data_IF_918923776790
#
_entry.id   IF_918923776790
#
_cell.length_a   1.000
_cell.length_b   1.000
_cell.length_c   1.000
_cell.angle_alpha   90.00
_cell.angle_beta   90.00
_cell.angle_gamma   90.00
#
_symmetry.space_group_name_H-M   'P 1'
#
loop_
_entity.id
_entity.type
_entity.pdbx_description
1 polymer ?
#
# COMPACT_ATOMS: atom_id res chain seq x y z
N UNK A 1 -10.20 -2.59 -36.17
CA UNK A 1 -9.87 -3.82 -35.41
C UNK A 1 -9.80 -5.40 -35.83
N UNK A 2 -8.80 -6.30 -35.83
CA UNK A 2 -8.43 -7.55 -35.83
C UNK A 2 -8.50 -8.50 -34.44
N UNK A 3 -8.83 -9.54 -34.63
CA UNK A 3 -8.44 -10.33 -32.93
C UNK A 3 -6.76 -10.27 -32.86
N UNK A 4 -6.11 -10.13 -33.65
CA UNK A 4 -4.42 -10.63 -33.61
C UNK A 4 -3.97 -9.18 -33.40
N UNK A 5 -4.29 -8.45 -33.86
CA UNK A 5 -4.00 -6.38 -33.79
C UNK A 5 -4.41 -6.23 -32.15
N UNK A 6 -5.56 -6.93 -31.42
CA UNK A 6 -5.60 -6.33 -30.29
C UNK A 6 -5.10 -7.22 -29.05
N UNK A 7 -4.82 -8.37 -29.81
CA UNK A 7 -3.99 -9.11 -28.69
C UNK A 7 -2.11 -8.41 -28.95
N UNK A 8 -1.95 -8.19 -29.99
CA UNK A 8 -0.60 -7.19 -29.93
C UNK A 8 -0.70 -6.22 -29.24
N UNK A 9 -1.83 -5.33 -29.17
CA UNK A 9 -1.91 -4.02 -28.66
C UNK A 9 -1.70 -4.21 -26.89
N UNK A 10 -2.22 -5.18 -26.19
CA UNK A 10 -2.48 -5.62 -24.98
C UNK A 10 -1.16 -6.02 -24.53
N UNK A 11 -0.69 -7.67 -25.13
CA UNK A 11 0.97 -7.82 -25.24
C UNK A 11 1.65 -6.70 -24.74
N UNK A 12 1.75 -5.93 -26.14
CA UNK A 12 3.10 -4.85 -26.16
C UNK A 12 2.73 -3.90 -24.74
N UNK A 13 1.67 -3.87 -24.30
CA UNK A 13 1.14 -2.53 -23.14
C UNK A 13 1.42 -3.58 -21.72
N UNK A 14 1.80 -4.91 -22.12
CA UNK A 14 1.98 -5.84 -20.52
C UNK A 14 0.48 -6.21 -19.79
N UNK A 15 -0.06 -6.43 -20.61
CA UNK A 15 -1.95 -6.98 -20.04
C UNK A 15 -1.79 -8.12 -20.62
N UNK A 16 -2.63 -9.19 -19.84
CA UNK A 16 -2.60 -10.66 -19.73
C UNK A 16 -3.90 -10.91 -20.78
N UNK A 17 -4.96 -9.98 -21.03
CA UNK A 17 -6.02 -10.36 -21.50
C UNK A 17 -6.23 -9.31 -22.62
N UNK A 18 -6.31 -9.51 -23.31
CA UNK A 18 -7.16 -8.83 -24.82
C UNK A 18 -8.71 -8.89 -24.99
N UNK A 19 -9.83 -7.56 -25.14
CA UNK A 19 -10.70 -7.74 -24.85
C UNK A 19 -11.12 -7.04 -26.16
N UNK A 20 -12.10 -7.96 -26.84
CA UNK A 20 -12.46 -7.32 -28.36
C UNK A 20 -14.14 -6.82 -28.17
N UNK A 21 -14.82 -5.80 -28.19
CA UNK A 21 -16.08 -5.30 -28.28
C UNK A 21 -16.52 -4.74 -29.35
N UNK A 22 -17.62 -4.52 -29.73
CA UNK A 22 -18.55 -3.75 -30.36
C UNK A 22 -18.11 -3.47 -32.15
N UNK A 23 -17.23 -4.79 -32.61
CA UNK A 23 -16.41 -5.13 -33.78
C UNK A 23 -15.69 -4.07 -33.86
N UNK A 24 -15.17 -3.12 -32.97
CA UNK A 24 -14.17 -1.87 -33.50
C UNK A 24 -13.17 -1.70 -32.16
N UNK A 25 -13.42 -1.93 -30.66
CA UNK A 25 -13.15 -1.74 -29.49
C UNK A 25 -12.16 -2.95 -29.08
N UNK A 26 -10.71 -2.03 -28.35
CA UNK A 26 -9.65 -3.14 -28.33
C UNK A 26 -9.65 -2.79 -26.66
N UNK A 27 -9.74 -3.37 -25.32
CA UNK A 27 -9.52 -3.41 -24.26
C UNK A 27 -8.84 -4.29 -23.75
N UNK A 28 -7.72 -3.90 -22.66
CA UNK A 28 -6.33 -4.84 -21.96
C UNK A 28 -6.69 -4.18 -20.81
N UNK A 29 -6.46 -5.65 -20.04
CA UNK A 29 -6.52 -5.65 -18.81
C UNK A 29 -5.94 -7.04 -18.09
N UNK A 30 -5.66 -7.00 -16.49
CA UNK A 30 -5.08 -8.36 -16.35
C UNK A 30 -5.84 -8.78 -15.62
N UNK A 31 -7.04 -8.41 -15.26
CA UNK A 31 -7.63 -9.10 -14.20
C UNK A 31 -9.20 -8.66 -15.32
N UNK A 32 -10.43 -9.76 -15.10
CA UNK A 32 -11.65 -9.70 -15.56
C UNK A 32 -12.60 -8.87 -14.15
N UNK A 33 -13.01 -7.51 -14.72
CA UNK A 33 -13.78 -6.71 -13.98
C UNK A 33 -15.32 -6.78 -13.42
N UNK A 34 -15.39 -6.84 -12.23
CA UNK A 34 -16.70 -6.94 -11.69
C UNK A 34 -17.52 -6.31 -12.63
N UNK A 35 -18.54 -6.35 -12.93
CA UNK A 35 -20.04 -7.95 -13.04
C UNK A 35 -19.27 -8.85 -14.10
N UNK A 36 -18.43 -8.80 -14.88
CA UNK A 36 -17.98 -9.25 -15.56
C UNK A 36 -18.00 -11.17 -15.74
N UNK A 37 -19.33 -11.54 -16.35
CA UNK A 37 -18.89 -12.93 -16.21
C UNK A 37 -19.05 -13.75 -17.71
N UNK A 38 -18.77 -15.27 -17.55
CA UNK A 38 -18.64 -15.89 -18.86
C UNK A 38 -19.91 -16.12 -19.17
N UNK A 39 -20.43 -15.94 -20.44
CA UNK A 39 -21.88 -16.08 -21.47
C UNK A 39 -21.76 -16.58 -22.28
N UNK A 40 -22.72 -16.94 -23.41
CA UNK A 40 -23.21 -17.85 -24.35
C UNK A 40 -21.82 -17.71 -25.63
N UNK A 41 -21.32 -18.35 -26.29
CA UNK A 41 -20.28 -17.38 -27.11
C UNK A 41 -20.95 -16.73 -28.36
N UNK A 42 -22.49 -17.24 -28.71
CA UNK A 42 -23.50 -16.33 -29.66
C UNK A 42 -23.97 -15.36 -29.17
N UNK A 43 -23.62 -14.62 -28.16
CA UNK A 43 -23.63 -13.20 -27.74
C UNK A 43 -22.75 -12.31 -27.98
N UNK A 44 -21.38 -13.15 -28.67
CA UNK A 44 -20.46 -12.22 -29.40
C UNK A 44 -21.03 -12.47 -30.90
N UNK A 45 -21.10 -11.33 -31.57
CA UNK A 45 -21.94 -11.67 -32.61
C UNK A 45 -21.57 -10.46 -33.90
N UNK A 46 -21.08 -9.55 -33.75
CA UNK A 46 -20.08 -8.32 -34.78
C UNK A 46 -19.09 -8.80 -34.94
N UNK A 47 -19.43 -8.55 -36.25
CA UNK A 47 -18.12 -8.61 -36.80
C UNK A 47 -16.76 -8.02 -36.89
N UNK A 48 -15.60 -8.20 -37.10
CA UNK A 48 -14.19 -7.36 -36.97
C UNK A 48 -13.99 -6.33 -37.28
N UNK A 49 -14.11 -5.27 -37.15
CA UNK A 49 -14.06 -3.95 -38.65
C UNK A 49 -13.01 -4.10 -39.88
N UNK A 50 -11.74 -4.95 -38.97
CA UNK A 50 -10.31 -5.12 -39.81
C UNK A 50 -10.26 -6.47 -40.15
N UNK A 51 -11.42 -7.31 -40.06
CA UNK A 51 -10.96 -8.62 -41.14
C UNK A 51 -13.18 -9.05 -40.73
N UNK A 52 -14.00 -9.35 -41.26
CA UNK A 52 -15.32 -9.67 -41.43
C UNK A 52 -14.88 -11.30 -41.08
N UNK A 53 -13.94 -11.83 -40.97
CA UNK A 53 -14.16 -13.45 -40.89
C UNK A 53 -14.24 -13.93 -39.50
N UNK A 54 -13.82 -12.59 -38.83
CA UNK A 54 -13.65 -12.19 -37.41
C UNK A 54 -15.20 -12.20 -36.13
N UNK A 55 -15.16 -12.48 -35.15
CA UNK A 55 -16.23 -12.16 -34.46
C UNK A 55 -15.15 -11.25 -33.32
N UNK A 56 -16.04 -9.86 -32.80
CA UNK A 56 -15.24 -8.75 -32.13
C UNK A 56 -16.67 -8.23 -31.10
N UNK A 57 -16.96 -9.56 -29.99
CA UNK A 57 -17.89 -8.77 -29.40
C UNK A 57 -19.72 -8.49 -29.99
N UNK A 58 -20.26 -7.98 -29.35
CA UNK A 58 -21.41 -7.34 -29.11
C UNK A 58 -21.69 -6.07 -28.20
N UNK A 59 -22.51 -5.41 -28.41
CA UNK A 59 -23.36 -4.56 -27.33
C UNK A 59 -23.07 -5.37 -26.00
N UNK A 60 -22.27 -4.92 -25.32
CA UNK A 60 -22.30 -5.47 -23.60
C UNK A 60 -21.51 -6.54 -23.88
N UNK A 61 -21.08 -7.19 -24.73
CA UNK A 61 -20.36 -8.68 -24.54
C UNK A 61 -19.06 -8.54 -25.40
N UNK A 62 -17.87 -9.14 -24.92
CA UNK A 62 -16.93 -8.92 -25.36
C UNK A 62 -16.41 -10.35 -25.62
N UNK A 63 -15.47 -10.63 -26.20
CA UNK A 63 -14.39 -12.34 -26.78
C UNK A 63 -13.21 -11.74 -26.24
N UNK A 64 -12.72 -12.58 -25.09
CA UNK A 64 -11.55 -11.98 -24.17
C UNK A 64 -10.23 -13.15 -24.51
N UNK A 65 -9.35 -13.22 -24.91
CA UNK A 65 -8.17 -13.36 -25.21
C UNK A 65 -7.07 -13.92 -24.09
N UNK A 66 -6.71 -14.59 -23.22
CA UNK A 66 -5.89 -14.98 -22.50
C UNK A 66 -4.47 -14.99 -23.11
N UNK A 67 -3.33 -14.88 -22.52
CA UNK A 67 -1.54 -15.17 -22.62
C UNK A 67 -1.55 -16.23 -21.85
N UNK A 68 -2.07 -16.65 -21.09
CA UNK A 68 -1.68 -18.23 -20.66
C UNK A 68 -0.60 -17.28 -19.01
N UNK A 69 0.14 -16.15 -19.55
CA UNK A 69 0.67 -15.92 -18.25
C UNK A 69 -0.23 -15.91 -17.01
N UNK A 70 0.68 -15.86 -15.72
CA UNK A 70 0.06 -15.88 -14.26
C UNK A 70 -0.69 -14.79 -14.31
N UNK A 71 -1.51 -15.31 -13.24
CA UNK A 71 -2.70 -14.07 -12.91
C UNK A 71 -1.96 -13.35 -12.13
N UNK A 72 -2.38 -11.48 -11.73
CA UNK A 72 -1.79 -10.97 -11.01
C UNK A 72 -2.59 -11.33 -9.43
N UNK A 73 -1.49 -10.13 -8.59
CA UNK A 73 -1.44 -11.17 -7.13
C UNK A 73 -1.65 -10.05 -6.28
N UNK A 74 -2.35 -10.05 -5.19
CA UNK A 74 -1.54 -9.14 -3.83
C UNK A 74 -0.28 -9.78 -3.28
N UNK A 75 1.00 -8.91 -3.12
CA UNK A 75 1.78 -9.36 -2.60
C UNK A 75 1.55 -9.19 -0.70
N UNK A 76 2.04 -10.44 -0.37
CA UNK A 76 1.19 -10.68 0.98
C UNK A 76 2.57 -9.89 1.71
N UNK A 77 3.50 -10.19 1.53
CA UNK A 77 4.95 -9.96 2.44
C UNK A 77 6.04 -9.42 1.43
N UNK A 78 6.33 -7.86 1.79
CA UNK A 78 7.54 -6.96 1.05
C UNK A 78 8.99 -7.52 1.78
N UNK A 79 9.58 -8.24 0.99
CA UNK A 79 11.01 -9.18 1.19
C UNK A 79 10.56 -9.07 3.02
N UNK A 80 12.25 -8.59 3.41
CA UNK A 80 12.14 -8.54 4.62
C UNK A 80 12.10 -7.15 5.73
N UNK A 81 11.08 -6.32 4.94
CA UNK A 81 10.59 -5.45 5.31
C UNK A 81 9.59 -4.98 6.54
N UNK A 82 9.50 -6.13 7.03
CA UNK A 82 8.30 -6.19 7.75
C UNK A 82 6.66 -5.26 7.29
N UNK A 83 6.64 -5.17 6.39
CA UNK A 83 5.51 -4.72 5.50
C UNK A 83 4.89 -6.04 5.18
N UNK A 84 3.13 -5.91 5.15
CA UNK A 84 2.75 -7.56 4.86
C UNK A 84 1.33 -6.94 4.55
N UNK A 85 0.49 -7.40 3.45
CA UNK A 85 -0.68 -6.96 3.22
C UNK A 85 -1.74 -7.30 4.33
N UNK A 86 -2.47 -6.40 4.22
CA UNK A 86 -3.48 -6.43 5.47
C UNK A 86 -4.75 -6.64 5.24
N UNK A 87 -5.22 -6.04 3.67
CA UNK A 87 -6.91 -6.33 3.16
C UNK A 87 -6.77 -5.18 2.01
N UNK A 88 -8.10 -5.41 1.35
CA UNK A 88 -8.82 -4.17 1.11
C UNK A 88 -9.50 -3.52 2.14
N UNK A 89 -9.91 -2.14 1.56
CA UNK A 89 -10.71 -1.42 2.92
C UNK A 89 -11.01 -0.18 1.84
N UNK A 90 -12.21 0.63 2.14
CA UNK A 90 -13.19 1.47 1.74
C UNK A 90 -12.54 2.71 1.71
N UNK A 91 -12.37 3.61 0.60
CA UNK A 91 -12.09 4.39 0.83
C UNK A 91 -12.84 6.00 0.03
N UNK A 92 -12.97 6.86 1.06
CA UNK A 92 -14.23 7.92 0.93
C UNK A 92 -13.47 9.20 0.89
N UNK A 93 -14.00 9.72 -0.80
CA UNK A 93 -12.93 11.54 -0.51
C UNK A 93 -12.99 12.31 0.80
N UNK A 94 -14.36 12.03 1.36
CA UNK A 94 -14.59 13.03 2.65
C UNK A 94 -13.90 12.27 3.73
N UNK A 95 -13.77 11.18 3.94
CA UNK A 95 -12.94 10.71 5.08
C UNK A 95 -12.08 9.34 4.70
N UNK A 96 -11.23 10.11 3.88
CA UNK A 96 -9.95 9.52 3.46
C UNK A 96 -9.15 7.96 4.69
N UNK A 97 -9.23 6.69 4.17
CA UNK A 97 -8.74 5.88 4.84
C UNK A 97 -7.16 6.34 5.31
N UNK A 98 -6.58 6.76 4.75
CA UNK A 98 -5.24 7.00 4.61
C UNK A 98 -5.40 8.29 4.18
N UNK A 99 -4.40 9.70 5.14
CA UNK A 99 -4.63 10.98 4.74
C UNK A 99 -3.61 11.40 3.97
N UNK A 100 -2.59 10.99 3.46
CA UNK A 100 -1.13 11.53 2.85
C UNK A 100 -0.40 10.74 2.11
N UNK A 101 -1.05 11.74 0.84
CA UNK A 101 -0.74 11.01 -0.41
C UNK A 101 0.80 11.59 -0.77
N UNK A 102 1.45 10.22 -1.06
CA UNK A 102 2.55 10.41 -1.83
C UNK A 102 3.16 10.01 -2.86
N UNK A 103 3.56 10.59 -4.14
CA UNK A 103 3.72 10.70 -5.28
C UNK A 103 5.20 9.92 -5.79
N UNK A 104 4.79 8.62 -6.81
CA UNK A 104 6.13 8.10 -6.76
C UNK A 104 5.91 8.06 -8.42
N UNK A 105 6.78 9.09 -9.15
CA UNK A 105 6.80 9.44 -10.74
C UNK A 105 7.54 8.54 -11.29
N UNK A 106 8.03 6.87 -10.81
CA UNK A 106 7.98 6.15 -11.31
C UNK A 106 6.95 4.96 -11.75
N UNK A 107 6.10 5.27 -11.04
CA UNK A 107 4.78 4.35 -11.05
C UNK A 107 4.76 4.04 -9.32
N UNK A 108 3.83 3.15 -9.10
CA UNK A 108 3.37 2.85 -8.04
C UNK A 108 3.10 1.11 -7.75
N UNK A 109 4.17 0.16 -6.91
CA UNK A 109 3.84 -0.98 -6.62
C UNK A 109 3.43 -1.01 -5.33
N UNK A 110 3.31 -2.00 -4.71
CA UNK A 110 3.48 -2.50 -3.28
C UNK A 110 5.10 -2.19 -2.63
N UNK A 111 5.73 -2.34 -3.22
CA UNK A 111 7.09 -1.85 -2.38
C UNK A 111 7.34 -0.96 -2.69
N UNK A 112 7.14 0.19 -3.92
CA UNK A 112 7.64 1.45 -3.90
C UNK A 112 6.77 2.51 -2.81
N UNK A 113 5.60 1.58 -2.52
CA UNK A 113 4.72 2.72 -2.03
C UNK A 113 4.74 2.60 -0.55
N UNK A 114 5.00 1.44 0.02
CA UNK A 114 5.58 0.98 1.30
C UNK A 114 6.88 2.12 1.57
N UNK A 115 7.91 1.70 0.87
CA UNK A 115 9.28 2.22 0.74
C UNK A 115 9.14 3.68 1.13
N UNK A 116 8.28 4.29 0.35
CA UNK A 116 8.00 5.41 0.03
C UNK A 116 7.10 6.55 1.48
N UNK A 117 6.21 5.59 1.85
CA UNK A 117 5.87 5.79 2.78
C UNK A 117 6.71 6.08 4.32
N UNK A 118 7.63 4.84 4.24
CA UNK A 118 8.71 4.84 5.53
C UNK A 118 9.76 6.35 5.20
N UNK A 119 9.51 6.20 4.09
CA UNK A 119 10.49 7.51 3.58
C UNK A 119 9.96 8.98 3.83
N UNK A 120 8.84 9.38 3.45
CA UNK A 120 8.21 10.23 3.65
C UNK A 120 7.85 10.92 5.39
N UNK A 121 7.71 9.94 6.48
CA UNK A 121 7.45 9.93 7.70
C UNK A 121 7.68 9.12 8.72
N UNK A 122 8.25 7.88 8.14
CA UNK A 122 7.98 6.80 9.01
C UNK A 122 6.75 5.84 9.13
N UNK A 123 5.65 6.02 8.28
CA UNK A 123 4.39 5.86 8.40
C UNK A 123 3.95 4.49 8.49
N UNK A 124 3.18 3.63 9.45
CA UNK A 124 3.40 2.44 9.51
C UNK A 124 2.05 2.09 8.91
N UNK A 125 1.52 2.60 7.74
CA UNK A 125 0.38 2.26 6.87
C UNK A 125 0.34 2.57 5.70
N UNK A 126 0.32 2.04 4.75
CA UNK A 126 0.74 2.48 3.11
C UNK A 126 -1.34 1.84 2.27
N UNK A 127 -1.23 2.64 1.44
CA UNK A 127 -2.55 1.80 0.78
C UNK A 127 -2.46 2.60 -0.92
N UNK A 128 -2.51 1.62 -1.21
CA UNK A 128 -2.52 1.67 -2.77
C UNK A 128 -4.01 1.81 -3.58
N UNK A 129 -4.18 3.03 -4.19
CA UNK A 129 -5.28 2.80 -4.85
C UNK A 129 -5.37 3.22 -6.79
N UNK A 130 -6.33 2.84 -7.28
CA UNK A 130 -6.46 3.01 -8.63
C UNK A 130 -5.48 3.06 -9.44
N UNK A 131 -4.63 1.54 -8.79
CA UNK A 131 -3.31 1.09 -9.68
C UNK A 131 -2.20 2.27 -9.67
N UNK A 132 -2.28 3.58 -8.96
CA UNK A 132 -1.29 4.79 -9.48
C UNK A 132 -1.22 5.41 -8.56
N UNK A 133 -1.62 5.27 -7.03
CA UNK A 133 -1.60 6.36 -5.84
C UNK A 133 -1.10 5.68 -4.83
N UNK A 134 -0.94 6.34 -3.80
CA UNK A 134 -0.03 5.81 -2.72
C UNK A 134 -0.30 6.87 -1.76
N UNK A 135 -1.01 6.41 -0.81
CA UNK A 135 -1.25 7.24 0.55
C UNK A 135 -0.52 6.31 1.83
N UNK A 136 -0.21 7.54 2.34
CA UNK A 136 0.05 6.73 4.03
C UNK A 136 -0.51 7.23 5.12
N UNK A 137 -0.25 6.61 6.52
CA UNK A 137 -0.87 6.80 7.23
C UNK A 137 -0.50 6.34 8.64
N UNK A 138 -0.56 6.53 10.10
CA UNK A 138 -0.21 5.59 11.02
C UNK A 138 -1.33 4.95 11.23
N UNK A 139 -1.95 4.75 10.82
CA UNK A 139 -3.78 4.76 11.34
C UNK A 139 -4.58 4.78 10.39
N UNK A 140 -5.49 3.50 9.87
CA UNK A 140 -6.84 3.82 9.54
C UNK A 140 -7.55 4.65 9.93
N UNK A 141 -8.75 5.36 8.70
CA UNK A 141 -9.51 5.85 9.24
C UNK A 141 -11.05 5.24 10.07
N UNK A 142 -11.49 5.73 11.38
CA UNK A 142 -12.49 4.97 11.92
C UNK A 142 -13.63 4.45 11.32
N UNK A 143 -13.93 5.37 10.16
CA UNK A 143 -14.76 5.01 9.35
C UNK A 143 -14.65 3.53 8.17
N UNK A 144 -13.27 3.49 8.26
CA UNK A 144 -13.19 2.37 7.06
C UNK A 144 -13.16 1.16 7.26
N UNK A 145 -13.70 0.16 6.71
CA UNK A 145 -14.34 -1.17 6.31
C UNK A 145 -13.79 -1.78 6.00
N UNK A 146 -13.23 -2.62 6.24
CA UNK A 146 -12.77 -4.06 5.55
C UNK A 146 -13.94 -4.57 4.03
N UNK A 147 -13.02 -4.80 3.42
CA UNK A 147 -14.03 -5.27 1.89
C UNK A 147 -13.44 -6.51 1.58
N UNK A 148 -14.33 -7.35 0.71
CA UNK A 148 -13.59 -8.56 -0.27
C UNK A 148 -12.26 -8.47 -1.08
N UNK A 149 -11.09 -9.08 -0.79
CA UNK A 149 -9.90 -8.16 -1.81
C UNK A 149 -10.60 -8.21 -3.44
N UNK A 150 -11.43 -8.75 -3.78
CA UNK A 150 -11.91 -8.89 -4.95
C UNK A 150 -12.30 -7.10 -5.33
N UNK A 151 -12.68 -6.61 -4.52
CA UNK A 151 -12.81 -5.06 -4.90
C UNK A 151 -11.27 -4.30 -5.01
N UNK A 152 -10.34 -4.67 -4.29
CA UNK A 152 -9.25 -4.35 -4.73
C UNK A 152 -8.13 -4.49 -5.90
N UNK A 153 -8.77 -4.83 -7.18
CA UNK A 153 -7.71 -5.76 -8.12
C UNK A 153 -7.55 -4.76 -9.33
N UNK A 154 -7.17 -3.64 -8.96
CA UNK A 154 -7.07 -2.86 -10.44
C UNK A 154 -5.12 -3.30 -10.13
N UNK A 155 -4.61 -3.57 -11.28
CA UNK A 155 -3.24 -4.08 -11.24
C UNK A 155 -2.38 -2.61 -11.16
N UNK A 156 -1.39 -2.38 -10.80
CA UNK A 156 -0.12 -1.69 -10.02
C UNK A 156 0.03 -1.15 -11.72
N UNK A 157 0.43 0.62 -11.80
CA UNK A 157 0.59 0.89 -12.94
C UNK A 157 2.33 0.92 -13.52
N UNK A 158 2.99 0.33 -12.76
CA UNK A 158 4.59 -0.04 -12.55
C UNK A 158 4.76 -2.06 -12.96
N UNK A 159 3.94 -1.94 -12.62
CA UNK A 159 4.03 -3.61 -12.28
C UNK A 159 2.77 -4.51 -12.70
N UNK A 160 2.30 -4.92 -13.80
CA UNK A 160 1.35 -5.98 -13.99
C UNK A 160 0.79 -6.95 -13.57
N UNK A 161 1.47 -7.65 -12.77
CA UNK A 161 1.57 -8.62 -12.40
C UNK A 161 1.37 -8.03 -10.53
N UNK A 162 0.92 -6.95 -10.03
CA UNK A 162 0.74 -7.29 -8.67
C UNK A 162 -0.48 -6.53 -8.65
N UNK A 163 -1.73 -5.95 -7.44
CA UNK A 163 -2.76 -5.67 -7.36
C UNK A 163 -2.04 -4.25 -6.40
N UNK A 164 -3.24 -3.00 -7.06
CA UNK A 164 -2.99 -1.78 -6.05
C UNK A 164 -4.28 -1.02 -5.98
N UNK A 165 -4.78 -1.83 -5.24
CA UNK A 165 -6.38 -1.45 -5.06
C UNK A 165 -7.45 -1.26 -6.40
N UNK A 166 -8.58 -0.47 -5.97
CA UNK A 166 -9.61 0.05 -6.99
C UNK A 166 -10.11 1.41 -6.50
N UNK A 167 -10.87 2.09 -7.53
CA UNK A 167 -11.76 3.60 -7.27
C UNK A 167 -12.32 3.03 -5.18
N UNK A 168 -12.02 4.55 -4.74
CA UNK A 168 -12.64 4.20 -3.40
C UNK A 168 -12.60 2.52 -2.38
N UNK A 169 -11.53 2.40 -2.99
CA UNK A 169 -11.12 1.00 -2.31
C UNK A 169 -9.69 0.82 -2.21
N UNK A 170 -8.64 1.36 -0.76
CA UNK A 170 -7.65 0.96 -0.61
C UNK A 170 -6.83 -0.93 -0.71
N UNK A 171 -5.85 -0.96 -1.02
CA UNK A 171 -5.04 -2.34 -0.77
C UNK A 171 -4.36 -1.99 0.23
N UNK A 172 -4.70 -2.37 1.16
CA UNK A 172 -3.66 -1.81 2.53
C UNK A 172 -2.65 -2.59 2.57
N UNK A 173 -1.39 -2.09 3.50
CA UNK A 173 -0.44 -2.87 4.05
C UNK A 173 0.21 -2.06 5.19
N UNK A 174 0.20 -3.07 6.16
CA UNK A 174 0.67 -2.48 7.09
C UNK A 174 2.02 -2.97 7.70
N UNK A 175 3.10 -2.10 8.22
CA UNK A 175 4.39 -2.57 8.42
C UNK A 175 4.36 -3.20 10.48
N UNK A 176 4.92 -4.16 10.30
CA UNK A 176 5.06 -4.87 11.46
C UNK A 176 6.44 -5.31 11.79
N UNK A 177 7.03 -4.80 12.91
CA UNK A 177 8.52 -5.13 13.01
C UNK A 177 8.53 -6.29 13.66
N UNK A 178 9.25 -7.53 12.59
CA UNK A 178 8.67 -8.97 13.12
C UNK A 178 9.76 -9.22 14.10
N UNK A 179 8.99 -9.38 15.75
CA UNK A 179 9.80 -9.57 17.01
C UNK A 179 9.09 -8.80 18.09
N UNK A 180 8.32 -8.13 17.80
CA UNK A 180 7.15 -7.46 19.27
C UNK A 180 6.11 -7.81 19.14
N UNK A 181 5.55 -8.87 20.50
CA UNK A 181 4.98 -9.23 21.23
C UNK A 181 3.62 -8.65 20.68
N UNK A 182 2.32 -8.79 20.81
CA UNK A 182 1.21 -8.40 20.79
C UNK A 182 0.72 -6.78 20.74
N UNK A 183 0.63 -6.11 19.42
CA UNK A 183 -0.07 -4.56 19.49
C UNK A 183 -0.27 -4.27 21.17
N UNK A 184 0.64 -3.65 22.41
CA UNK A 184 -0.38 -2.96 23.58
C UNK A 184 -1.91 -2.91 23.03
N UNK A 185 -2.48 -3.34 23.59
CA UNK A 185 -3.98 -3.11 23.87
C UNK A 185 -3.79 -1.97 24.35
N UNK A 186 -4.69 -0.86 23.42
CA UNK A 186 -5.12 0.16 24.18
C UNK A 186 -4.83 0.71 25.22
N UNK A 187 -3.53 1.98 25.59
CA UNK A 187 -3.14 2.06 27.10
C UNK A 187 -4.48 1.89 27.98
N UNK A 188 -4.77 1.11 28.87
CA UNK A 188 -6.20 1.09 29.26
C UNK A 188 -6.01 2.18 30.56
N UNK A 189 -4.33 2.09 31.36
CA UNK A 189 -3.92 3.09 32.18
C UNK A 189 -2.53 3.32 32.00
N UNK A 190 -1.89 4.95 31.63
CA UNK A 190 -0.47 4.50 31.47
C UNK A 190 0.09 5.33 33.19
N UNK A 191 0.89 4.13 33.31
CA UNK A 191 1.46 3.85 34.65
C UNK A 191 2.98 4.41 34.05
N UNK A 192 3.16 5.68 34.44
CA UNK A 192 5.21 5.93 34.10
C UNK A 192 5.59 6.00 34.96
N UNK A 193 5.38 4.93 36.42
CA UNK A 193 6.00 4.91 37.45
C UNK A 193 6.97 3.89 37.10
N UNK A 194 8.74 4.24 37.66
CA UNK A 194 9.13 2.42 37.88
C UNK A 194 9.99 2.52 36.46
N UNK A 195 10.67 3.27 35.28
CA UNK A 195 11.80 3.44 34.05
C UNK A 195 13.06 4.17 34.61
N UNK A 196 14.24 3.49 34.30
CA UNK A 196 15.13 4.12 34.10
C UNK A 196 15.52 4.56 32.90
N UNK A 197 15.78 5.85 32.18
CA UNK A 197 16.41 6.27 30.97
C UNK A 197 18.13 6.14 31.46
N UNK A 198 18.75 5.46 30.37
CA UNK A 198 20.25 5.87 30.51
C UNK A 198 21.17 6.39 28.88
N UNK A 199 21.94 7.55 29.46
CA UNK A 199 22.78 7.69 28.08
C UNK A 199 23.84 6.95 28.13
N UNK A 200 24.03 6.46 26.77
CA UNK A 200 25.34 5.49 26.83
C UNK A 200 26.40 6.57 26.01
N UNK A 201 27.67 6.57 26.37
CA UNK A 201 28.83 7.59 25.23
C UNK A 201 29.32 6.55 24.11
N UNK A 202 28.90 7.28 22.88
CA UNK A 202 29.89 6.93 21.50
C UNK A 202 30.99 6.70 21.82
N UNK A 203 31.70 7.23 22.57
CA UNK A 203 33.09 7.64 22.91
C UNK A 203 33.33 7.38 23.94
N UNK A 204 33.35 6.71 25.32
CA UNK A 204 33.60 6.74 26.47
C UNK A 204 34.64 7.35 26.84
N UNK A 205 34.95 8.19 28.32
CA UNK A 205 36.01 8.36 28.29
C UNK A 205 37.70 7.36 28.98
N UNK A 206 38.61 7.64 28.84
CA UNK A 206 39.50 6.43 29.36
C UNK A 206 39.20 6.34 30.63
N UNK A 207 38.39 6.97 31.67
CA UNK A 207 38.74 7.63 33.19
C UNK A 207 37.12 7.89 33.16
N UNK A 208 36.03 6.99 33.79
CA UNK A 208 34.91 7.79 34.08
C UNK A 208 33.51 6.67 33.53
N UNK A 209 32.11 6.71 34.14
CA UNK A 209 31.20 6.22 33.40
C UNK A 209 31.11 6.11 32.07
N UNK A 210 30.52 5.05 31.50
CA UNK A 210 30.29 5.13 30.14
C UNK A 210 28.47 4.93 29.77
N UNK A 211 28.22 5.16 30.43
CA UNK A 211 26.55 5.46 30.66
C UNK A 211 26.53 6.64 32.02
N UNK A 212 25.20 7.32 31.28
CA UNK A 212 24.67 8.34 32.65
C UNK A 212 22.93 8.08 33.03
N UNK A 213 22.61 8.06 33.99
CA UNK A 213 21.11 8.11 33.95
C UNK A 213 20.62 9.14 33.73
N UNK A 214 19.78 9.16 33.00
CA UNK A 214 18.68 10.39 32.52
C UNK A 214 17.86 11.08 33.94
N UNK A 215 17.57 11.71 34.16
CA UNK A 215 16.29 12.43 34.43
C UNK A 215 15.27 13.00 33.40
N UNK A 216 14.08 13.00 33.95
CA UNK A 216 13.25 13.17 32.63
C UNK A 216 12.46 14.35 33.20
N UNK A 217 12.53 15.57 32.71
CA UNK A 217 12.09 16.77 33.23
C UNK A 217 10.60 16.80 32.70
N UNK A 218 10.42 16.92 31.54
CA UNK A 218 9.04 16.82 30.32
C UNK A 218 8.57 15.90 29.54
N UNK A 219 7.94 15.51 29.93
CA UNK A 219 7.17 14.59 28.76
C UNK A 219 6.15 15.09 28.42
N UNK A 220 5.95 15.05 26.93
CA UNK A 220 4.80 15.76 25.91
C UNK A 220 4.22 14.51 25.50
N UNK A 221 2.91 14.22 25.31
CA UNK A 221 1.84 13.79 25.18
C UNK A 221 1.13 14.30 24.20
N UNK A 222 1.65 13.91 22.56
CA UNK A 222 0.87 13.91 22.03
C UNK A 222 -0.43 12.73 21.50
N UNK A 223 -1.76 12.49 21.15
CA UNK A 223 -2.43 11.93 20.69
C UNK A 223 -1.44 11.49 18.91
N UNK A 224 -1.50 10.45 19.02
CA UNK A 224 -1.14 9.39 17.89
C UNK A 224 0.30 9.79 17.83
N UNK A 225 1.00 9.79 18.61
CA UNK A 225 2.54 9.80 18.03
C UNK A 225 3.25 9.07 19.61
N UNK A 226 4.04 8.21 19.49
CA UNK A 226 4.83 7.42 20.29
C UNK A 226 5.49 8.16 20.82
N UNK A 227 5.72 8.32 22.19
CA UNK A 227 6.14 8.86 23.59
C UNK A 227 7.83 9.62 22.96
N UNK A 228 7.56 11.11 22.69
CA UNK A 228 8.98 11.92 22.07
C UNK A 228 9.35 12.28 23.64
N UNK A 229 10.26 12.40 24.34
CA UNK A 229 11.25 13.17 25.34
C UNK A 229 11.63 14.14 24.57
N UNK A 230 12.02 15.08 25.10
CA UNK A 230 11.71 16.87 24.72
C UNK A 230 12.88 16.73 25.63
N UNK A 231 13.24 16.22 26.58
CA UNK A 231 14.14 16.60 27.40
C UNK A 231 14.80 15.80 28.90
N UNK A 232 16.19 16.02 28.89
CA UNK A 232 16.76 14.83 29.90
C UNK A 232 17.85 15.85 30.57
N UNK A 233 17.97 15.78 31.88
CA UNK A 233 19.23 16.47 32.68
C UNK A 233 20.11 15.28 33.58
N UNK A 234 21.25 15.70 33.46
CA UNK A 234 22.23 15.30 34.36
C UNK A 234 22.27 16.26 35.32
N UNK A 235 22.35 15.29 36.76
CA UNK A 235 22.86 16.26 37.54
C UNK A 235 24.48 17.25 37.62
N UNK A 236 24.67 17.12 36.80
CA UNK A 236 26.21 17.79 36.84
C UNK A 236 26.27 19.13 36.03
N UNK A 237 25.91 18.97 34.85
CA UNK A 237 26.07 20.30 33.87
C UNK A 237 24.91 20.12 33.06
N UNK A 238 24.26 21.56 32.58
CA UNK A 238 22.91 21.75 31.91
C UNK A 238 23.67 21.77 30.41
N UNK A 239 23.45 20.71 30.11
CA UNK A 239 23.31 20.43 28.39
C UNK A 239 22.04 19.66 27.86
N UNK A 240 21.25 20.69 27.45
CA UNK A 240 19.97 21.26 26.48
C UNK A 240 20.02 20.19 25.35
N UNK A 241 18.91 19.40 25.25
CA UNK A 241 18.95 18.48 24.03
C UNK A 241 19.64 17.58 23.68
N UNK A 242 18.49 16.26 23.78
CA UNK A 242 18.56 15.06 23.01
C UNK A 242 16.92 15.17 23.10
N UNK A 243 16.61 15.19 21.80
CA UNK A 243 15.47 15.29 21.16
C UNK A 243 15.72 13.30 20.47
N UNK A 244 15.04 12.14 21.25
CA UNK A 244 14.56 11.04 21.43
C UNK A 244 13.65 11.20 20.31
N UNK A 245 13.88 11.56 18.79
CA UNK A 245 12.94 11.14 17.70
C UNK A 245 13.29 9.40 17.62
N UNK A 246 12.30 8.89 18.34
CA UNK A 246 12.44 7.33 17.98
C UNK A 246 11.58 7.26 16.50
N UNK A 247 11.96 6.72 15.79
CA UNK A 247 12.15 6.00 14.29
C UNK A 247 10.39 5.47 13.78
#
# INVERSE_FOLDING_TARGET
LTIESCIAICDNAGFIFAGVEFGQECYCDSVIQDPGVETDISECNFACSGNPAEVCGSGGHMNIFYSGAPLPQFTQTIGETGWTFQGCFTDDPQNRTLRVPVAIPQGVTPESCTAACQTAGGFARAGLEVGRECWCDNLLDASSEARPTRECRTVCNADHTQLCGSANRAAVYGFNVGGGGAQPEQCTEVNVNNFTLQAVFKAPPPSGPSTITLRMILVEMVPDIMWSILSVSTRAAAVNFLVAKRF
#
